data_IF_135541395968
#
_entry.id   IF_135541395968
#
_cell.length_a   1.000
_cell.length_b   1.000
_cell.length_c   1.000
_cell.angle_alpha   90.00
_cell.angle_beta   90.00
_cell.angle_gamma   90.00
#
_symmetry.space_group_name_H-M   'P 1'
#
loop_
_entity.id
_entity.type
_entity.pdbx_description
1 polymer ?
#
# COMPACT_ATOMS: atom_id res chain seq x y z
N UNK A 1 4.99 -2.79 16.50
CA UNK A 1 6.11 -2.17 15.37
C UNK A 1 6.10 -0.46 15.53
N UNK A 2 7.10 0.07 15.09
CA UNK A 2 6.71 1.76 14.64
C UNK A 2 5.95 1.80 13.62
N UNK A 3 5.26 2.62 13.71
CA UNK A 3 4.73 3.27 12.36
C UNK A 3 5.19 4.39 11.30
N UNK A 4 5.26 4.04 10.68
CA UNK A 4 6.19 4.80 9.27
C UNK A 4 5.01 5.71 8.70
N UNK A 5 4.69 7.15 8.69
CA UNK A 5 3.42 7.03 7.84
C UNK A 5 3.58 7.60 6.39
N UNK A 6 2.90 7.45 5.59
CA UNK A 6 3.24 8.44 3.62
C UNK A 6 3.12 10.11 4.30
N UNK A 7 3.36 10.53 3.68
CA UNK A 7 3.81 11.76 3.67
C UNK A 7 2.20 12.59 3.65
N UNK A 8 2.08 13.35 4.20
CA UNK A 8 0.62 14.07 4.48
C UNK A 8 0.52 15.08 3.34
N UNK A 9 1.55 15.37 3.05
CA UNK A 9 1.05 16.28 1.77
C UNK A 9 0.54 15.61 0.45
N UNK A 10 0.97 14.00 0.07
CA UNK A 10 0.68 13.27 -0.87
C UNK A 10 -0.67 12.65 -0.82
N UNK A 11 -0.98 12.21 0.63
CA UNK A 11 -2.18 11.89 1.42
C UNK A 11 -3.18 13.01 0.96
N UNK A 12 -3.17 14.60 1.51
CA UNK A 12 -3.97 15.50 0.76
C UNK A 12 -4.09 15.58 -0.59
N UNK A 13 -3.22 15.20 -1.22
CA UNK A 13 -2.92 15.55 -2.97
C UNK A 13 -4.44 14.49 -3.65
N UNK A 14 -4.06 13.44 -2.95
CA UNK A 14 -4.51 11.92 -3.34
C UNK A 14 -6.52 12.17 -2.84
N UNK A 15 -6.56 12.76 -1.76
CA UNK A 15 -8.06 12.74 -1.23
C UNK A 15 -8.24 13.97 -2.34
N UNK A 16 -7.96 14.89 -2.49
CA UNK A 16 -8.46 16.08 -3.26
C UNK A 16 -8.70 15.84 -4.75
N UNK A 17 -8.13 14.58 -5.06
CA UNK A 17 -8.16 14.33 -6.49
C UNK A 17 -9.56 13.28 -6.88
N UNK A 18 -10.41 12.90 -5.86
CA UNK A 18 -11.87 12.27 -6.21
C UNK A 18 -11.59 11.25 -6.27
N UNK A 19 -10.02 10.30 -6.11
CA UNK A 19 -9.86 8.90 -6.71
C UNK A 19 -10.19 7.93 -5.40
N UNK A 20 -11.12 6.76 -6.34
CA UNK A 20 -11.53 5.86 -5.72
C UNK A 20 -10.43 4.99 -5.30
N UNK A 21 -9.86 5.33 -3.63
CA UNK A 21 -9.15 4.76 -3.27
C UNK A 21 -10.06 4.32 -1.36
N UNK A 22 -9.03 3.12 -1.17
CA UNK A 22 -8.91 3.04 0.61
C UNK A 22 -8.03 3.99 1.03
N UNK A 23 -7.79 4.34 2.35
CA UNK A 23 -6.48 4.22 2.72
C UNK A 23 -7.03 3.76 4.39
N UNK A 24 -4.88 2.86 4.34
CA UNK A 24 -5.03 2.14 5.70
C UNK A 24 -3.63 2.01 5.64
N UNK A 25 -3.72 1.15 6.97
CA UNK A 25 -1.94 0.72 7.13
C UNK A 25 -1.43 -0.80 6.57
N UNK A 26 -0.34 -0.77 6.07
CA UNK A 26 0.56 -2.10 5.56
C UNK A 26 1.59 -2.34 6.80
N UNK A 27 1.27 -3.60 6.58
CA UNK A 27 2.54 -4.51 7.85
C UNK A 27 3.28 -4.82 6.52
N UNK A 28 4.46 -4.23 6.93
CA UNK A 28 5.84 -5.14 5.32
C UNK A 28 6.70 -5.71 6.64
N UNK A 29 6.65 -6.94 5.61
CA UNK A 29 7.50 -8.39 5.92
C UNK A 29 8.63 -8.38 4.80
N UNK A 30 9.75 -8.96 5.23
CA UNK A 30 10.98 -9.39 4.57
C UNK A 30 10.90 -10.78 4.54
N UNK A 31 9.75 -11.41 5.27
CA UNK A 31 9.65 -13.01 4.88
C UNK A 31 8.34 -12.90 4.16
N UNK A 32 8.54 -13.72 3.31
CA UNK A 32 7.42 -13.55 2.45
C UNK A 32 6.41 -14.86 3.32
N UNK A 33 5.28 -15.02 3.41
CA UNK A 33 4.43 -15.44 4.20
C UNK A 33 4.72 -15.93 5.45
N UNK A 34 5.30 -14.75 6.32
CA UNK A 34 5.57 -15.45 7.49
C UNK A 34 4.50 -15.62 8.76
N UNK A 35 4.56 -16.61 8.79
CA UNK A 35 3.37 -17.78 9.64
C UNK A 35 1.99 -17.35 9.41
N UNK A 36 0.95 -18.37 9.41
CA UNK A 36 -0.21 -17.62 9.51
C UNK A 36 -0.75 -16.63 10.84
N UNK A 37 0.00 -17.70 12.16
CA UNK A 37 -0.59 -16.77 13.32
C UNK A 37 0.28 -15.19 13.55
N UNK A 38 1.38 -14.67 13.09
CA UNK A 38 1.88 -13.34 12.81
C UNK A 38 0.92 -12.92 11.98
N UNK A 39 0.36 -13.54 10.73
CA UNK A 39 -0.51 -12.71 10.19
C UNK A 39 -1.63 -12.05 10.62
N UNK A 40 -2.32 -13.20 11.42
CA UNK A 40 -3.20 -13.17 12.37
C UNK A 40 -2.98 -12.12 13.90
N UNK A 41 -2.04 -12.02 14.10
CA UNK A 41 -1.77 -10.39 14.98
C UNK A 41 -1.67 -9.10 14.13
N UNK A 42 -0.75 -9.13 13.52
CA UNK A 42 -1.13 -7.55 12.12
C UNK A 42 -2.19 -7.36 11.74
N UNK A 43 -3.29 -8.59 12.24
CA UNK A 43 -4.65 -8.19 10.79
C UNK A 43 -5.26 -6.62 11.75
N UNK A 44 -5.16 -6.89 12.86
CA UNK A 44 -5.81 -6.07 13.98
C UNK A 44 -5.36 -4.51 13.45
N UNK A 45 -4.01 -4.52 12.93
CA UNK A 45 -2.68 -3.54 13.25
C UNK A 45 -2.92 -2.68 12.13
N UNK A 46 -2.79 -4.03 11.41
CA UNK A 46 -2.82 -3.10 9.30
C UNK A 46 -3.98 -3.96 8.48
N UNK A 47 -4.25 -3.40 7.60
CA UNK A 47 -5.39 -3.36 6.01
C UNK A 47 -4.88 -4.55 5.16
N UNK A 48 -3.07 -4.39 5.27
CA UNK A 48 -2.51 -5.26 3.98
C UNK A 48 -1.29 -5.71 4.38
N UNK A 49 -0.69 -6.17 3.36
CA UNK A 49 0.76 -7.08 4.41
C UNK A 49 1.36 -6.62 2.42
N UNK A 50 2.78 -5.92 2.74
CA UNK A 50 3.60 -6.03 1.41
C UNK A 50 5.09 -6.70 2.24
N UNK A 51 6.58 -6.25 1.12
CA UNK A 51 7.29 -6.41 1.46
C UNK A 51 8.57 -4.95 1.53
N UNK A 52 8.16 -3.54 1.09
CA UNK A 52 8.95 -2.72 0.81
C UNK A 52 8.35 -1.59 1.51
N UNK A 53 7.46 -1.18 1.38
CA UNK A 53 6.57 -0.19 2.17
C UNK A 53 7.09 0.59 3.00
N UNK A 54 7.59 -0.31 4.47
CA UNK A 54 8.14 0.57 5.38
C UNK A 54 9.50 1.19 5.40
N UNK A 55 10.10 0.40 4.55
CA UNK A 55 11.30 1.19 3.87
C UNK A 55 11.49 1.96 3.12
N UNK A 56 10.56 1.90 1.95
CA UNK A 56 10.29 2.89 1.22
C UNK A 56 10.22 4.56 2.14
N UNK A 57 9.34 4.39 2.85
CA UNK A 57 8.85 5.80 3.81
C UNK A 57 10.09 6.00 4.45
N UNK A 58 11.04 4.98 5.29
CA UNK A 58 11.70 5.20 6.28
C UNK A 58 13.20 6.02 5.28
N UNK A 59 13.44 5.59 4.41
CA UNK A 59 14.53 5.91 3.42
C UNK A 59 14.19 7.37 2.85
N UNK A 60 12.72 7.91 2.41
CA UNK A 60 12.37 8.82 1.91
C UNK A 60 12.33 9.93 3.04
N UNK A 61 12.24 9.74 4.65
CA UNK A 61 11.61 10.21 5.60
C UNK A 61 13.55 11.31 5.82
N UNK A 62 14.42 10.11 5.71
CA UNK A 62 16.26 9.96 6.16
C UNK A 62 16.85 11.15 4.71
N UNK A 63 16.37 10.85 3.83
CA UNK A 63 16.72 11.83 2.86
C UNK A 63 15.82 13.08 2.69
N UNK A 64 14.84 13.38 3.66
CA UNK A 64 14.04 14.88 3.29
C UNK A 64 12.98 14.62 1.66
N UNK A 65 12.72 13.41 1.70
CA UNK A 65 11.96 13.19 0.49
C UNK A 65 10.90 13.13 0.62
N UNK A 66 9.11 13.05 -0.27
CA UNK A 66 8.23 12.47 0.49
C UNK A 66 8.03 11.66 -0.47
N UNK A 67 6.86 10.02 -0.20
CA UNK A 67 6.73 8.97 -0.59
C UNK A 67 5.12 8.59 -0.21
N UNK A 68 4.78 8.02 -1.42
CA UNK A 68 3.29 7.55 -0.74
C UNK A 68 3.41 6.12 -1.62
N UNK A 69 2.69 5.05 -0.72
CA UNK A 69 2.48 3.77 -1.94
C UNK A 69 1.30 3.63 -2.15
N UNK A 70 0.64 3.46 -3.52
CA UNK A 70 -0.57 3.18 -3.86
C UNK A 70 -0.36 1.54 -4.20
N UNK A 71 -1.86 0.45 -3.70
CA UNK A 71 -1.13 -0.86 -3.86
C UNK A 71 -2.96 -1.27 -4.84
N UNK A 72 -2.47 -2.12 -5.30
CA UNK A 72 -3.53 -3.37 -5.65
C UNK A 72 -3.84 -4.48 -4.75
N UNK A 73 -4.97 -4.87 -4.05
CA UNK A 73 -5.00 -5.92 -3.10
C UNK A 73 -4.94 -7.10 -4.20
N UNK A 74 -3.85 -8.00 -4.77
CA UNK A 74 -3.91 -9.05 -5.44
C UNK A 74 -4.27 -10.75 -4.99
N UNK A 75 -4.07 -10.90 -3.30
CA UNK A 75 -4.41 -12.00 -2.84
C UNK A 75 -4.70 -11.71 -1.28
N UNK A 76 -5.21 -12.27 -0.69
CA UNK A 76 -5.57 -12.81 0.57
C UNK A 76 -5.36 -13.67 1.49
N UNK A 77 -4.01 -13.68 2.06
CA UNK A 77 -3.02 -14.49 2.57
C UNK A 77 -3.75 -15.73 3.84
N UNK A 78 -5.29 -15.34 4.43
CA UNK A 78 -6.07 -15.34 5.28
C UNK A 78 -6.89 -16.56 5.08
N UNK A 79 -7.49 -16.04 3.89
CA UNK A 79 -8.45 -16.81 3.36
C UNK A 79 -8.24 -17.59 1.66
N UNK A 80 -7.03 -17.13 1.19
CA UNK A 80 -6.43 -17.82 0.04
C UNK A 80 -7.45 -17.00 -1.08
N UNK A 81 -8.50 -16.55 -0.99
CA UNK A 81 -8.42 -15.51 -1.99
C UNK A 81 -7.73 -14.82 -3.04
N UNK A 82 -7.16 -14.46 -4.11
CA UNK A 82 -6.85 -14.08 -4.93
C UNK A 82 -7.79 -13.04 -6.19
N UNK A 83 -7.01 -12.82 -6.98
CA UNK A 83 -7.71 -12.06 -8.48
C UNK A 83 -7.01 -12.68 -9.55
N UNK A 84 -8.47 -13.03 -10.41
CA UNK A 84 -7.90 -13.45 -11.81
C UNK A 84 -7.27 -13.28 -12.77
N UNK A 85 -6.92 -13.01 -13.80
CA UNK A 85 -5.29 -12.87 -14.49
C UNK A 85 -6.45 -11.40 -14.78
N UNK A 86 -7.60 -11.54 -15.67
CA UNK A 86 -7.94 -10.45 -15.47
C UNK A 86 -8.34 -9.12 -15.28
N UNK A 87 -8.70 -9.67 -13.87
CA UNK A 87 -8.92 -8.85 -12.99
C UNK A 87 -7.41 -8.08 -12.47
N UNK A 88 -6.47 -9.04 -12.20
CA UNK A 88 -5.47 -8.44 -12.28
C UNK A 88 -5.08 -7.01 -12.86
N UNK A 89 -5.20 -7.19 -14.29
CA UNK A 89 -4.84 -6.58 -15.54
C UNK A 89 -4.97 -4.89 -15.02
N UNK A 90 -6.76 -5.12 -14.87
CA UNK A 90 -8.03 -4.19 -15.03
C UNK A 90 -7.66 -3.41 -13.36
N UNK A 91 -7.22 -3.87 -12.71
CA UNK A 91 -6.95 -2.95 -10.91
C UNK A 91 -6.07 -2.59 -11.05
N UNK A 92 -4.51 -3.30 -12.07
CA UNK A 92 -3.76 -2.56 -12.14
C UNK A 92 -3.35 -1.25 -12.66
N UNK A 93 -4.02 -1.60 -14.25
CA UNK A 93 -4.08 -0.17 -14.77
C UNK A 93 -4.44 0.97 -14.20
N UNK A 94 -5.57 1.08 -13.30
CA UNK A 94 -6.40 1.50 -12.66
C UNK A 94 -5.46 2.26 -11.57
N UNK A 95 -4.84 1.59 -10.69
CA UNK A 95 -3.95 1.89 -10.02
C UNK A 95 -2.75 2.65 -10.47
N UNK A 96 -1.92 2.01 -11.57
CA UNK A 96 -1.35 3.26 -11.88
C UNK A 96 -1.77 4.35 -13.10
N UNK A 97 -3.10 4.66 -13.80
CA UNK A 97 -3.84 5.59 -13.87
C UNK A 97 -3.78 6.53 -12.84
N UNK A 98 -4.03 6.00 -11.87
CA UNK A 98 -4.51 7.37 -10.11
C UNK A 98 -3.08 7.75 -9.88
N UNK A 99 -2.08 6.81 -10.20
CA UNK A 99 -0.65 7.15 -9.35
C UNK A 99 -0.47 8.26 -10.61
N UNK A 100 0.03 8.35 -12.05
CA UNK A 100 0.16 8.97 -12.87
C UNK A 100 -0.25 10.52 -13.05
N UNK A 101 -1.84 10.17 -12.43
CA UNK A 101 -2.92 11.54 -12.63
C UNK A 101 -1.82 12.37 -11.21
N UNK A 102 -2.40 11.88 -9.59
CA UNK A 102 -1.51 12.23 -8.84
C UNK A 102 -0.20 12.82 -9.36
N UNK A 103 1.07 11.75 -9.78
CA UNK A 103 2.56 12.29 -10.03
C UNK A 103 2.12 14.22 -10.59
N UNK A 104 1.29 13.91 -11.77
CA UNK A 104 1.38 15.46 -12.60
C UNK A 104 0.44 16.45 -11.96
N UNK A 105 -1.03 16.00 -10.79
CA UNK A 105 -0.79 17.40 -10.15
C UNK A 105 -0.20 17.94 -9.50
N UNK A 106 0.88 16.97 -8.71
CA UNK A 106 1.25 17.64 -7.85
C UNK A 106 3.05 18.52 -7.84
#
# INVERSE_FOLDING_TARGET
GEKIPAHPSLLRALAQSGANVKYGGVFTSDIFYAGRDALLEEKELADAVDMETAMLYATAKRAGKKALAIFTVSDRPLTGEGLSADERERTFDEMIRIALDLAAAI
#
